data_IF_058801361321
#
_entry.id   IF_058801361321
#
_cell.length_a   1.000
_cell.length_b   1.000
_cell.length_c   1.000
_cell.angle_alpha   90.00
_cell.angle_beta   90.00
_cell.angle_gamma   90.00
#
_symmetry.space_group_name_H-M   'P 1'
#
loop_
_entity.id
_entity.type
_entity.pdbx_description
1 polymer ?
#
# COMPACT_ATOMS: atom_id res chain seq x y z
N UNK A 1 13.97 -33.60 1.51
CA UNK A 1 12.72 -32.86 0.87
C UNK A 1 12.76 -31.76 2.15
N UNK A 2 13.80 -30.83 1.48
CA UNK A 2 14.09 -29.50 2.60
C UNK A 2 13.30 -28.32 1.90
N UNK A 3 11.80 -28.03 1.82
CA UNK A 3 11.04 -27.48 1.22
C UNK A 3 11.18 -26.12 2.42
N UNK A 4 11.69 -24.87 2.11
CA UNK A 4 11.45 -23.67 2.77
C UNK A 4 9.87 -23.69 2.69
N UNK A 5 9.66 -23.45 3.20
CA UNK A 5 7.95 -23.28 3.33
C UNK A 5 7.64 -22.19 4.97
N UNK A 6 6.60 -21.40 4.97
CA UNK A 6 6.16 -20.70 5.81
C UNK A 6 4.45 -20.36 5.47
N UNK A 7 4.27 -19.60 7.05
CA UNK A 7 3.00 -19.24 6.65
C UNK A 7 2.74 -17.87 6.74
N UNK A 8 1.84 -17.85 5.71
CA UNK A 8 1.44 -16.00 5.32
C UNK A 8 0.39 -15.92 4.94
N UNK A 9 -0.24 -14.58 5.35
CA UNK A 9 -1.73 -14.04 5.10
C UNK A 9 -1.70 -13.07 4.38
N UNK A 10 -2.98 -13.44 3.21
CA UNK A 10 -3.30 -12.38 2.57
C UNK A 10 -4.26 -11.30 3.27
N UNK A 11 -4.87 -10.07 2.01
CA UNK A 11 -5.22 -8.61 2.49
C UNK A 11 -6.61 -9.96 2.93
N UNK A 12 -7.38 -10.52 3.13
CA UNK A 12 -8.58 -10.56 3.70
C UNK A 12 -8.21 -11.63 5.05
N UNK A 13 -7.39 -11.92 5.28
CA UNK A 13 -7.03 -12.32 7.22
C UNK A 13 -6.62 -14.08 6.49
N UNK A 14 -7.24 -14.59 4.88
CA UNK A 14 -6.62 -15.85 4.90
C UNK A 14 -5.42 -16.65 4.93
N UNK A 15 -5.00 -17.41 5.94
CA UNK A 15 -3.74 -18.15 5.85
C UNK A 15 -3.35 -19.42 4.94
N UNK A 16 -2.02 -19.17 4.44
CA UNK A 16 -1.81 -19.87 3.55
C UNK A 16 0.01 -20.44 3.47
N UNK A 17 0.50 -21.43 3.04
CA UNK A 17 1.14 -22.46 3.28
C UNK A 17 1.93 -21.49 1.93
N UNK A 18 2.89 -20.64 1.84
CA UNK A 18 3.43 -20.19 0.59
C UNK A 18 5.12 -21.00 0.53
N UNK A 19 5.70 -21.12 -0.93
CA UNK A 19 6.88 -21.23 -0.62
C UNK A 19 7.98 -20.08 -0.94
N UNK A 20 9.00 -20.16 -0.03
CA UNK A 20 9.76 -19.13 -0.19
C UNK A 20 11.29 -19.34 -0.81
N UNK A 21 10.85 -20.56 -1.57
CA UNK A 21 12.29 -20.19 -3.07
C UNK A 21 11.86 -19.25 -4.02
N UNK A 22 12.48 -18.56 -4.04
CA UNK A 22 13.04 -17.47 -5.00
C UNK A 22 13.44 -18.03 -6.53
N UNK A 23 12.80 -18.73 -6.78
CA UNK A 23 13.27 -19.59 -8.05
C UNK A 23 14.00 -18.48 -9.84
N UNK A 24 14.87 -18.54 -10.02
CA UNK A 24 14.83 -17.96 -11.31
C UNK A 24 13.96 -18.13 -12.64
N UNK A 25 13.29 -16.84 -12.63
CA UNK A 25 12.37 -17.10 -13.53
C UNK A 25 12.46 -17.43 -15.06
N UNK A 26 11.86 -18.14 -15.54
CA UNK A 26 12.07 -18.27 -17.06
C UNK A 26 11.28 -16.81 -17.87
N UNK A 27 12.17 -16.49 -19.43
CA UNK A 27 11.72 -15.52 -19.74
C UNK A 27 10.16 -15.41 -20.26
N UNK A 28 9.27 -16.28 -20.39
CA UNK A 28 8.08 -16.76 -20.12
C UNK A 28 7.27 -16.58 -19.00
N UNK A 29 7.79 -16.81 -18.18
CA UNK A 29 7.65 -16.29 -16.90
C UNK A 29 7.42 -14.82 -16.19
N UNK A 30 8.88 -14.39 -16.85
CA UNK A 30 8.95 -13.13 -16.79
C UNK A 30 8.07 -12.06 -17.12
N UNK A 31 7.60 -12.27 -18.54
CA UNK A 31 7.09 -11.95 -19.12
C UNK A 31 5.46 -12.05 -18.73
N UNK A 32 4.87 -12.97 -18.23
CA UNK A 32 3.88 -13.14 -17.46
C UNK A 32 3.45 -11.93 -16.38
N UNK A 33 4.61 -11.92 -15.27
CA UNK A 33 4.76 -11.22 -14.39
C UNK A 33 4.10 -9.59 -14.51
N UNK A 34 5.47 -9.44 -15.81
CA UNK A 34 5.50 -8.26 -16.22
C UNK A 34 3.80 -7.38 -17.01
N UNK A 35 2.93 -8.42 -17.39
CA UNK A 35 1.68 -8.25 -18.39
C UNK A 35 0.64 -8.14 -17.24
N UNK A 36 0.85 -9.03 -16.17
CA UNK A 36 -0.27 -9.13 -15.05
C UNK A 36 -0.29 -7.61 -14.03
N UNK A 37 1.25 -7.01 -14.47
CA UNK A 37 1.50 -6.17 -13.75
C UNK A 37 0.62 -4.81 -13.66
N UNK A 38 1.02 -4.77 -15.53
CA UNK A 38 0.28 -3.95 -16.33
C UNK A 38 -1.34 -3.58 -16.23
N UNK A 39 -1.91 -4.78 -15.81
CA UNK A 39 -3.65 -5.06 -15.64
C UNK A 39 -3.85 -4.13 -14.34
N UNK A 40 -2.73 -3.34 -13.76
CA UNK A 40 -2.46 -2.38 -12.56
C UNK A 40 -3.95 -1.44 -12.75
N UNK A 41 -5.13 -0.92 -12.38
CA UNK A 41 -5.51 0.13 -12.83
C UNK A 41 -5.83 1.27 -11.20
N UNK A 42 -6.43 1.97 -11.94
CA UNK A 42 -6.32 3.34 -10.56
C UNK A 42 -8.03 3.61 -10.59
N UNK A 43 -8.77 3.73 -9.53
CA UNK A 43 -10.38 3.93 -9.54
C UNK A 43 -10.23 5.50 -8.41
N UNK A 44 -10.31 6.24 -8.86
CA UNK A 44 -10.88 7.27 -8.42
C UNK A 44 -11.99 7.90 -7.30
N UNK A 45 -11.87 7.96 -5.85
CA UNK A 45 -13.02 8.29 -5.29
C UNK A 45 -12.94 9.69 -4.54
N UNK A 46 -13.80 10.81 -4.82
CA UNK A 46 -13.89 11.80 -4.30
C UNK A 46 -15.83 11.67 -3.36
N UNK A 47 -16.17 12.37 -2.31
CA UNK A 47 -17.24 12.72 -1.99
C UNK A 47 -18.54 12.85 -2.77
N UNK A 48 -18.29 13.68 -3.90
CA UNK A 48 -19.02 13.32 -4.98
C UNK A 48 -19.58 12.20 -5.63
N UNK A 49 -18.32 10.75 -4.95
CA UNK A 49 -18.68 9.16 -5.93
C UNK A 49 -17.94 8.13 -4.54
N UNK A 50 -18.24 8.66 -3.89
CA UNK A 50 -18.27 7.48 -2.60
C UNK A 50 -17.56 5.89 -2.34
N UNK A 51 -18.88 5.74 -3.54
CA UNK A 51 -19.04 4.36 -3.85
C UNK A 51 -19.06 3.79 -5.27
N UNK A 52 -18.59 4.59 -6.41
CA UNK A 52 -18.69 4.30 -7.77
C UNK A 52 -17.30 5.15 -7.76
N UNK A 53 -16.20 4.33 -8.09
CA UNK A 53 -15.00 4.74 -8.43
C UNK A 53 -15.11 5.14 -10.07
N UNK A 54 -14.34 5.86 -10.33
CA UNK A 54 -13.85 6.55 -11.61
C UNK A 54 -12.34 6.14 -11.77
N UNK A 55 -12.42 5.60 -13.34
CA UNK A 55 -11.21 4.92 -13.38
C UNK A 55 -10.17 6.03 -14.45
N UNK A 56 -9.53 6.31 -13.43
CA UNK A 56 -8.10 7.51 -13.90
C UNK A 56 -6.84 6.00 -14.96
N UNK A 57 -6.69 6.92 -16.40
CA UNK A 57 -5.82 5.79 -17.19
C UNK A 57 -4.88 6.76 -17.42
N UNK A 58 -3.75 6.43 -17.45
CA UNK A 58 -2.04 7.03 -17.71
C UNK A 58 -1.84 7.28 -19.37
N UNK A 59 -2.21 8.47 -19.10
CA UNK A 59 -1.83 9.36 -20.42
C UNK A 59 -2.78 9.51 -20.88
N UNK A 60 -4.08 9.13 -20.12
CA UNK A 60 -5.45 9.67 -20.69
C UNK A 60 -5.97 10.51 -19.96
N UNK A 61 -5.93 12.05 -20.79
CA UNK A 61 -6.49 13.27 -19.87
C UNK A 61 -8.16 13.22 -20.35
N UNK A 62 -8.28 12.97 -20.55
CA UNK A 62 -10.34 12.74 -20.28
C UNK A 62 -10.50 11.78 -19.87
N UNK A 63 -9.73 11.16 -19.42
CA UNK A 63 -10.08 9.74 -17.64
C UNK A 63 -10.24 10.82 -16.83
N UNK A 64 -9.17 11.84 -16.41
CA UNK A 64 -9.07 12.72 -15.42
C UNK A 64 -10.47 13.71 -15.59
N UNK A 65 -10.53 14.71 -17.04
CA UNK A 65 -11.33 15.62 -16.82
C UNK A 65 -12.98 15.12 -16.78
N UNK A 66 -13.16 13.35 -17.48
CA UNK A 66 -14.54 13.28 -16.83
C UNK A 66 -15.09 12.59 -15.46
N UNK A 67 -13.85 13.00 -14.37
CA UNK A 67 -13.95 12.42 -13.36
C UNK A 67 -13.99 13.67 -12.21
N UNK A 68 -14.30 13.04 -11.09
CA UNK A 68 -14.36 14.01 -10.27
C UNK A 68 -13.28 14.86 -9.46
N UNK A 69 -12.00 14.19 -10.33
CA UNK A 69 -10.84 14.69 -10.16
C UNK A 69 -10.24 16.37 -9.34
N UNK A 70 -10.02 16.77 -8.85
CA UNK A 70 -9.61 17.83 -8.14
C UNK A 70 -8.49 18.37 -7.66
N UNK A 71 -7.56 19.06 -8.21
CA UNK A 71 -5.98 19.23 -8.18
C UNK A 71 -5.70 19.91 -6.90
N UNK A 72 -6.99 21.30 -6.36
CA UNK A 72 -6.76 21.68 -5.07
C UNK A 72 -6.92 20.86 -3.71
N UNK A 73 -7.16 19.99 -4.15
CA UNK A 73 -7.30 18.93 -2.86
C UNK A 73 -6.54 18.03 -2.82
N UNK A 74 -6.16 17.64 -1.05
CA UNK A 74 -5.16 16.81 -0.90
C UNK A 74 -5.53 15.14 -1.21
N UNK A 75 -4.37 14.37 -2.05
CA UNK A 75 -4.56 13.09 -2.33
C UNK A 75 -4.02 12.26 -1.41
N UNK A 76 -4.56 11.11 -1.83
CA UNK A 76 -4.12 9.62 -0.95
C UNK A 76 -4.30 8.52 -1.95
N UNK A 77 -2.76 7.73 -2.16
CA UNK A 77 -3.12 6.56 -2.87
C UNK A 77 -3.39 5.28 -1.76
N UNK A 78 -3.98 4.00 -2.01
CA UNK A 78 -4.35 3.06 -1.04
C UNK A 78 -3.91 2.02 -2.13
N UNK A 79 -2.69 1.38 -1.39
CA UNK A 79 -2.19 -0.10 -2.63
C UNK A 79 -2.85 -1.26 -1.67
N UNK A 80 -3.60 -2.21 -1.58
CA UNK A 80 -3.68 -3.61 -1.09
C UNK A 80 -2.54 -4.40 -1.07
N UNK A 81 -3.00 -5.80 -0.58
CA UNK A 81 -1.55 -6.76 -0.21
C UNK A 81 -2.05 -8.05 -1.21
N UNK A 82 -1.41 -9.10 -0.84
CA UNK A 82 -1.63 -10.27 -1.07
C UNK A 82 -3.06 -10.38 -1.63
N UNK A 83 -3.58 -10.79 -2.79
CA UNK A 83 -5.03 -11.32 -3.01
C UNK A 83 -5.72 -10.51 -2.55
N UNK A 84 -5.14 -9.08 -2.34
CA UNK A 84 -5.81 -7.93 -2.24
C UNK A 84 -7.13 -7.66 -3.50
N UNK A 85 -8.06 -6.69 -3.10
CA UNK A 85 -8.63 -5.98 -3.84
C UNK A 85 -9.57 -4.50 -3.76
N UNK A 86 -10.05 -3.92 -4.53
CA UNK A 86 -10.82 -2.65 -4.08
C UNK A 86 -12.54 -3.67 -4.00
N UNK A 87 -12.64 -4.25 -3.87
CA UNK A 87 -14.28 -4.55 -3.75
C UNK A 87 -15.16 -3.88 -2.73
N UNK A 88 -16.56 -4.00 -2.35
CA UNK A 88 -17.06 -3.34 -1.24
C UNK A 88 -16.31 -4.84 -0.29
N UNK A 89 -16.44 -3.64 0.90
CA UNK A 89 -15.85 -4.48 2.40
C UNK A 89 -14.29 -4.49 2.25
N UNK A 90 -13.51 -4.70 1.53
CA UNK A 90 -12.43 -4.82 1.26
C UNK A 90 -11.68 -3.76 2.23
N UNK A 91 -10.11 -3.70 2.90
CA UNK A 91 -9.92 -3.03 3.51
C UNK A 91 -9.69 -1.94 2.64
N UNK A 92 -8.85 -1.85 1.16
CA UNK A 92 -9.11 -0.95 0.20
C UNK A 92 -10.41 0.45 0.49
N UNK A 93 -11.47 -0.58 0.59
CA UNK A 93 -12.97 0.64 0.54
C UNK A 93 -13.40 1.08 1.76
N UNK A 94 -12.63 0.70 3.30
CA UNK A 94 -12.51 1.14 4.44
C UNK A 94 -11.58 1.85 5.02
N UNK A 95 -10.60 2.06 4.30
CA UNK A 95 -9.74 3.11 3.87
C UNK A 95 -9.95 4.20 3.36
N UNK A 96 -10.96 3.97 2.35
CA UNK A 96 -11.43 5.16 1.61
C UNK A 96 -12.52 5.70 2.40
N UNK A 97 -13.71 4.84 2.96
CA UNK A 97 -14.39 5.59 3.28
C UNK A 97 -13.77 6.35 4.87
N UNK A 98 -12.98 5.72 5.45
CA UNK A 98 -12.36 6.64 6.36
C UNK A 98 -11.94 8.33 5.97
N UNK A 99 -11.12 8.32 5.05
CA UNK A 99 -10.56 9.55 4.63
C UNK A 99 -11.70 10.40 3.96
N UNK A 100 -12.50 10.02 3.25
CA UNK A 100 -14.00 10.34 2.54
C UNK A 100 -14.61 11.20 4.05
N UNK A 101 -14.83 10.31 4.97
CA UNK A 101 -15.44 10.69 6.55
C UNK A 101 -14.81 12.01 7.02
N UNK A 102 -13.60 12.71 6.81
CA UNK A 102 -12.92 13.41 7.47
C UNK A 102 -12.34 14.27 6.67
N UNK A 103 -11.90 14.36 5.13
CA UNK A 103 -11.63 15.58 4.35
C UNK A 103 -12.33 15.60 3.28
N UNK A 104 -12.18 16.69 2.60
CA UNK A 104 -12.86 16.78 1.02
C UNK A 104 -11.28 16.74 0.31
N UNK A 105 -10.99 15.27 -0.13
CA UNK A 105 -9.98 14.18 -0.28
C UNK A 105 -9.90 13.89 -1.93
N UNK A 106 -9.05 14.01 -2.56
CA UNK A 106 -8.91 12.79 -3.68
C UNK A 106 -8.52 11.01 -3.17
N UNK A 107 -9.06 9.98 -3.15
CA UNK A 107 -9.03 8.56 -2.33
C UNK A 107 -8.61 7.88 -3.97
N UNK A 108 -7.85 7.46 -4.07
CA UNK A 108 -6.85 6.62 -5.59
C UNK A 108 -6.77 5.16 -4.97
N UNK A 109 -7.88 4.09 -4.95
CA UNK A 109 -7.56 2.79 -4.75
C UNK A 109 -6.87 2.02 -6.01
N UNK A 110 -6.00 1.42 -5.60
CA UNK A 110 -4.91 0.79 -6.94
C UNK A 110 -5.31 -0.40 -6.49
N UNK A 111 -5.89 -1.01 -7.87
CA UNK A 111 -6.44 -2.45 -7.84
C UNK A 111 -5.24 -3.24 -8.86
N UNK A 112 -4.34 -3.98 -8.28
CA UNK A 112 -3.77 -4.91 -8.94
C UNK A 112 -3.86 -6.37 -8.66
N UNK A 113 -5.17 -6.52 -8.28
CA UNK A 113 -5.80 -8.09 -8.15
C UNK A 113 -5.03 -9.30 -8.85
N UNK A 114 -4.72 -8.63 -9.90
CA UNK A 114 -4.69 -9.39 -11.32
C UNK A 114 -3.02 -10.01 -11.03
N UNK A 115 -2.16 -9.59 -10.93
CA UNK A 115 -0.94 -10.20 -10.03
C UNK A 115 -1.00 -10.54 -8.72
N UNK A 116 -1.67 -9.72 -7.84
CA UNK A 116 -1.72 -10.13 -6.49
C UNK A 116 -2.47 -11.09 -6.36
N UNK A 117 -3.08 -11.98 -7.43
CA UNK A 117 -3.68 -13.35 -6.83
C UNK A 117 -3.30 -14.80 -7.53
N UNK A 118 -2.16 -14.43 -7.98
CA UNK A 118 -1.20 -15.46 -8.68
C UNK A 118 -1.30 -16.28 -7.42
N UNK A 119 -1.04 -17.78 -7.96
CA UNK A 119 -1.02 -19.01 -6.57
C UNK A 119 0.53 -19.22 -6.22
N UNK A 120 1.17 -18.85 -6.93
CA UNK A 120 2.80 -18.81 -6.46
C UNK A 120 3.40 -17.10 -5.62
N UNK A 121 3.39 -17.56 -4.94
CA UNK A 121 3.71 -16.48 -3.96
C UNK A 121 5.08 -15.62 -4.15
N UNK A 122 6.06 -16.29 -5.20
CA UNK A 122 7.29 -15.74 -5.69
C UNK A 122 7.24 -14.82 -6.90
N UNK A 123 6.04 -14.99 -7.84
CA UNK A 123 5.59 -14.68 -8.98
C UNK A 123 4.77 -13.00 -7.99
N UNK A 124 4.25 -13.12 -7.36
CA UNK A 124 3.25 -11.92 -6.68
C UNK A 124 4.60 -11.34 -6.63
N UNK A 125 5.57 -11.58 -5.01
CA UNK A 125 6.60 -11.09 -5.28
C UNK A 125 7.26 -9.85 -5.88
N UNK A 126 7.80 -11.40 -7.06
CA UNK A 126 8.71 -10.55 -8.38
C UNK A 126 7.63 -9.14 -8.93
N UNK A 127 6.38 -9.44 -9.34
CA UNK A 127 5.17 -8.12 -9.09
C UNK A 127 5.50 -6.56 -8.91
N UNK A 128 6.13 -7.14 -7.67
CA UNK A 128 5.84 -5.29 -6.59
C UNK A 128 6.68 -4.60 -7.57
N UNK A 129 7.76 -4.86 -8.03
CA UNK A 129 8.61 -3.36 -9.00
C UNK A 129 8.05 -3.14 -9.85
N UNK A 130 7.13 -4.03 -10.96
CA UNK A 130 6.67 -3.53 -11.80
C UNK A 130 5.27 -2.77 -11.57
N UNK A 131 4.38 -3.55 -10.57
CA UNK A 131 3.17 -2.57 -10.30
C UNK A 131 3.74 -1.28 -10.09
N UNK A 132 4.48 -0.97 -8.62
CA UNK A 132 5.63 0.25 -8.63
C UNK A 132 5.32 1.39 -9.73
N UNK A 133 5.90 0.49 -10.61
CA UNK A 133 6.59 1.77 -11.84
C UNK A 133 5.40 2.33 -12.58
N UNK A 134 4.07 1.16 -12.66
CA UNK A 134 2.82 1.39 -13.05
C UNK A 134 2.72 2.58 -11.96
N UNK A 135 2.20 2.23 -10.88
CA UNK A 135 1.92 3.69 -10.16
C UNK A 135 2.97 4.80 -10.19
N UNK A 136 3.81 4.98 -10.54
CA UNK A 136 5.05 5.98 -10.50
C UNK A 136 4.45 6.79 -11.91
N UNK A 137 4.21 5.84 -12.77
CA UNK A 137 3.54 6.60 -14.38
C UNK A 137 2.15 7.14 -13.87
N UNK A 138 1.34 6.92 -13.04
CA UNK A 138 -0.02 7.47 -12.54
C UNK A 138 0.56 8.46 -11.89
N UNK A 139 1.24 8.63 -10.63
CA UNK A 139 1.37 10.13 -10.18
C UNK A 139 2.35 11.49 -11.29
N UNK A 140 3.06 10.54 -12.08
CA UNK A 140 4.17 11.49 -12.76
C UNK A 140 3.43 11.95 -14.09
N UNK A 141 1.91 11.43 -14.35
CA UNK A 141 1.14 11.46 -15.11
C UNK A 141 0.27 12.47 -14.61
N UNK A 142 -0.16 12.49 -13.37
CA UNK A 142 -1.53 13.63 -12.90
C UNK A 142 -0.75 14.42 -12.50
N UNK A 143 0.76 14.71 -11.99
CA UNK A 143 1.61 16.09 -11.86
C UNK A 143 1.65 16.81 -12.73
N UNK A 144 2.54 16.28 -14.00
CA UNK A 144 2.43 17.00 -14.93
C UNK A 144 1.44 17.21 -15.51
N UNK A 145 -0.25 16.54 -16.09
CA UNK A 145 -1.03 16.46 -16.92
C UNK A 145 -2.63 17.01 -16.03
N UNK A 146 -2.40 16.88 -14.73
CA UNK A 146 -3.89 16.93 -13.97
C UNK A 146 -3.44 17.61 -12.90
N UNK A 147 -2.12 18.63 -12.26
CA UNK A 147 -2.14 19.15 -11.31
C UNK A 147 -1.91 18.72 -10.30
N UNK A 148 -1.75 17.25 -9.93
CA UNK A 148 -1.28 17.25 -8.64
C UNK A 148 -0.41 17.21 -8.18
N UNK A 149 -0.34 18.04 -7.05
CA UNK A 149 0.53 18.70 -5.74
C UNK A 149 1.35 17.49 -4.71
N UNK A 150 2.31 17.12 -5.35
CA UNK A 150 3.14 16.05 -5.32
C UNK A 150 3.67 16.19 -3.22
N UNK A 151 3.79 17.80 -2.64
CA UNK A 151 3.78 17.87 -1.83
C UNK A 151 2.97 18.24 -0.90
N UNK A 152 1.35 17.17 -1.38
CA UNK A 152 0.86 17.13 -0.53
C UNK A 152 -0.18 15.61 -0.55
N UNK A 153 1.01 14.76 -1.03
CA UNK A 153 0.14 13.71 -1.61
C UNK A 153 0.89 12.58 -0.49
N UNK A 154 0.17 11.60 -0.20
CA UNK A 154 0.31 10.40 0.28
C UNK A 154 -0.11 9.26 -0.65
N UNK A 155 0.92 8.23 -0.51
CA UNK A 155 1.28 6.96 -0.72
C UNK A 155 0.82 6.06 0.49
N UNK A 156 -0.11 4.87 0.54
CA UNK A 156 -0.21 4.28 1.70
C UNK A 156 -0.41 2.99 0.88
N UNK A 157 0.01 1.52 1.72
CA UNK A 157 0.18 0.49 1.16
C UNK A 157 0.18 -0.52 2.55
N UNK A 158 -0.38 -1.61 2.30
CA UNK A 158 -0.75 -2.65 3.14
C UNK A 158 0.02 -3.99 2.68
N UNK A 159 0.83 -4.89 3.51
CA UNK A 159 1.64 -5.75 3.28
C UNK A 159 2.53 -5.07 1.86
N UNK A 160 2.58 -6.51 0.93
CA UNK A 160 2.95 -6.04 -0.54
C UNK A 160 2.96 -4.73 -0.67
N UNK A 161 2.04 -4.19 -0.70
CA UNK A 161 0.95 -3.10 -1.44
C UNK A 161 2.30 -1.52 -0.58
N UNK A 162 2.56 -2.13 1.03
CA UNK A 162 3.91 -1.62 1.54
C UNK A 162 5.23 -1.05 0.98
N UNK A 163 5.83 -2.39 0.26
CA UNK A 163 6.71 -2.19 -1.01
C UNK A 163 6.75 -1.36 -2.39
N UNK A 164 5.14 -1.76 -2.93
CA UNK A 164 4.83 -0.79 -3.75
C UNK A 164 5.12 0.59 -3.85
N UNK A 165 3.81 1.46 -2.28
CA UNK A 165 3.98 2.64 -2.37
C UNK A 165 5.50 3.09 -1.82
N UNK A 166 6.53 2.53 -1.45
CA UNK A 166 7.79 3.26 -1.37
C UNK A 166 8.53 3.12 -2.53
N UNK A 167 8.56 1.85 -3.32
CA UNK A 167 9.08 2.10 -4.67
C UNK A 167 8.57 3.09 -5.46
N UNK A 168 6.92 3.15 -6.04
CA UNK A 168 6.51 4.35 -6.39
C UNK A 168 6.74 5.74 -5.74
N UNK A 169 7.25 5.87 -4.72
CA UNK A 169 7.16 7.17 -4.40
C UNK A 169 9.05 7.58 -5.07
N UNK A 170 9.62 6.26 -4.52
CA UNK A 170 11.47 6.57 -5.55
C UNK A 170 11.41 6.91 -6.57
N UNK A 171 10.16 6.36 -7.40
CA UNK A 171 10.47 6.55 -8.59
C UNK A 171 9.37 7.99 -9.08
N UNK A 172 9.12 8.19 -8.38
CA UNK A 172 8.04 9.61 -8.57
C UNK A 172 8.80 11.13 -9.64
N UNK A 173 8.71 11.53 -10.15
CA UNK A 173 9.57 12.78 -10.71
C UNK A 173 9.83 13.71 -9.44
N UNK A 174 9.13 14.03 -8.77
CA UNK A 174 8.88 15.11 -7.68
C UNK A 174 8.67 13.95 -6.42
N UNK A 175 9.42 14.79 -5.32
CA UNK A 175 9.17 14.28 -4.04
C UNK A 175 8.23 13.86 -3.09
N UNK A 176 7.75 12.74 -3.31
CA UNK A 176 6.16 12.81 -2.25
C UNK A 176 6.55 13.26 -0.95
N UNK A 177 5.38 13.73 -0.48
CA UNK A 177 5.54 14.53 0.84
C UNK A 177 5.18 13.05 1.83
N UNK A 178 4.72 12.28 1.71
CA UNK A 178 4.59 10.83 2.75
C UNK A 178 4.24 9.75 2.03
N UNK A 179 4.82 7.93 2.98
CA UNK A 179 4.70 7.12 2.53
C UNK A 179 4.33 6.47 4.47
N UNK A 180 3.02 5.64 3.58
CA UNK A 180 2.58 4.94 5.30
C UNK A 180 2.56 3.38 4.81
N UNK A 181 3.29 2.88 5.24
CA UNK A 181 3.63 1.42 4.91
C UNK A 181 3.08 -0.09 6.43
N UNK A 182 1.97 -0.44 5.59
CA UNK A 182 0.86 -1.12 6.84
C UNK A 182 1.64 -2.17 6.77
N UNK A 183 2.34 -2.78 7.75
CA UNK A 183 2.77 -3.88 8.25
C UNK A 183 3.41 -4.85 6.68
N UNK A 184 4.49 -3.96 6.28
CA UNK A 184 5.06 -4.44 5.08
C UNK A 184 5.53 -5.96 5.14
N UNK A 185 5.74 -6.71 3.96
CA UNK A 185 5.51 -8.37 4.28
C UNK A 185 7.03 -8.31 3.86
N UNK A 186 7.48 -9.41 4.96
CA UNK A 186 8.68 -9.88 5.16
C UNK A 186 9.34 -10.90 4.24
N UNK A 187 8.62 -12.37 3.71
CA UNK A 187 8.99 -13.16 2.85
C UNK A 187 9.19 -12.59 1.41
N UNK A 188 9.94 -13.00 0.78
CA UNK A 188 11.16 -12.08 -0.19
C UNK A 188 11.42 -10.70 -0.05
N UNK A 189 11.64 -9.78 1.10
CA UNK A 189 11.68 -8.57 1.46
C UNK A 189 12.85 -8.77 2.43
N UNK A 190 12.59 -9.52 3.47
CA UNK A 190 13.64 -9.00 4.46
C UNK A 190 14.78 -9.40 4.22
N UNK A 191 15.54 -9.64 3.38
CA UNK A 191 17.27 -9.49 2.74
C UNK A 191 17.30 -8.39 2.22
N UNK A 192 16.42 -7.71 1.74
CA UNK A 192 16.22 -6.87 0.20
C UNK A 192 17.02 -5.27 1.35
N UNK A 193 17.28 -4.57 0.49
CA UNK A 193 17.49 -2.78 0.71
C UNK A 193 16.75 -1.75 0.15
N UNK A 194 17.05 -0.56 0.44
CA UNK A 194 16.92 0.34 -0.53
C UNK A 194 16.85 0.68 -2.23
N UNK A 195 15.44 0.63 -2.72
CA UNK A 195 15.37 0.55 -3.93
C UNK A 195 14.74 -0.73 -4.47
N UNK A 196 14.58 -1.96 -3.39
CA UNK A 196 14.16 -3.31 -3.46
C UNK A 196 12.80 -3.11 -2.73
N UNK A 197 12.80 -2.72 -1.67
CA UNK A 197 11.91 -2.72 -0.50
C UNK A 197 11.54 -1.40 -0.23
N UNK A 198 10.55 -1.22 0.73
CA UNK A 198 10.26 0.28 1.29
C UNK A 198 11.19 0.67 2.25
N UNK A 199 11.33 2.10 2.15
CA UNK A 199 13.10 2.47 2.87
C UNK A 199 12.59 4.12 3.23
N UNK A 200 13.58 4.12 4.37
CA UNK A 200 13.19 5.89 4.69
C UNK A 200 13.54 6.85 3.63
N UNK A 201 14.70 6.22 2.59
CA UNK A 201 14.31 7.71 1.42
C UNK A 201 13.93 7.90 0.43
N UNK A 202 12.49 6.98 0.41
CA UNK A 202 11.68 6.59 -0.64
C UNK A 202 10.92 7.87 -0.65
N UNK A 203 10.60 8.72 0.71
CA UNK A 203 9.88 10.31 0.29
C UNK A 203 10.19 11.50 1.50
N UNK A 204 9.41 12.19 1.40
CA UNK A 204 9.63 13.29 2.67
C UNK A 204 9.35 12.38 4.17
N UNK A 205 8.76 11.93 4.37
CA UNK A 205 8.51 11.41 5.73
C UNK A 205 8.12 9.73 5.28
N UNK A 206 8.52 8.83 5.76
CA UNK A 206 8.34 7.70 5.68
C UNK A 206 7.38 6.90 6.85
N UNK A 207 6.62 6.33 7.35
CA UNK A 207 6.19 5.79 8.31
C UNK A 207 5.82 4.45 8.22
N UNK A 208 6.35 3.83 9.24
CA UNK A 208 5.86 2.38 9.28
C UNK A 208 4.62 1.72 10.32
N UNK A 209 3.35 1.06 10.26
CA UNK A 209 2.97 0.36 11.12
C UNK A 209 3.17 -1.22 11.36
N UNK A 210 3.98 -1.36 12.27
CA UNK A 210 4.54 -2.74 12.33
C UNK A 210 3.62 -3.77 13.24
N UNK A 211 2.71 -4.66 12.86
CA UNK A 211 1.68 -5.43 13.73
C UNK A 211 1.64 -6.76 13.95
N UNK A 212 2.54 -7.43 13.12
CA UNK A 212 2.64 -8.45 13.06
C UNK A 212 3.78 -9.46 12.82
N UNK A 213 3.98 -10.76 12.90
CA UNK A 213 5.17 -11.46 13.03
C UNK A 213 5.11 -11.87 11.46
N UNK A 214 4.68 -11.76 10.69
CA UNK A 214 4.89 -12.00 9.12
C UNK A 214 4.97 -10.51 8.30
N UNK A 215 4.76 -9.00 8.74
CA UNK A 215 4.93 -8.08 8.73
C UNK A 215 6.74 -8.26 8.65
N UNK A 216 7.53 -7.15 7.95
CA UNK A 216 9.00 -7.02 8.23
C UNK A 216 9.63 -6.50 9.80
N UNK A 217 9.10 -6.19 10.59
CA UNK A 217 8.98 -5.71 12.14
C UNK A 217 10.48 -5.29 11.96
N UNK A 218 11.24 -4.77 10.95
CA UNK A 218 12.45 -3.77 11.16
C UNK A 218 11.89 -2.19 10.86
N UNK A 219 12.19 -1.77 11.62
CA UNK A 219 12.53 0.06 11.31
C UNK A 219 12.85 0.45 9.88
N UNK A 220 11.64 1.11 9.07
CA UNK A 220 11.67 1.34 7.72
C UNK A 220 11.74 2.96 7.25
N UNK A 221 11.30 3.54 8.54
CA UNK A 221 11.35 4.89 8.13
C UNK A 221 11.41 6.08 9.04
N UNK A 222 11.12 7.11 9.02
CA UNK A 222 11.35 8.15 9.93
C UNK A 222 10.61 8.05 11.21
N UNK A 223 9.07 6.92 11.47
CA UNK A 223 8.25 6.74 11.91
C UNK A 223 7.84 5.70 12.42
N UNK A 224 8.37 4.67 12.75
CA UNK A 224 7.82 3.27 12.77
C UNK A 224 7.11 3.14 14.04
N UNK A 225 5.83 2.67 14.37
CA UNK A 225 5.14 2.47 14.59
C UNK A 225 5.01 0.96 15.73
N UNK A 226 4.98 0.24 16.74
CA UNK A 226 4.95 -0.81 17.38
C UNK A 226 3.36 -1.40 18.36
N UNK A 227 2.12 -1.01 17.67
CA UNK A 227 1.11 -0.85 18.60
C UNK A 227 1.39 -2.59 19.42
N UNK A 228 1.05 -2.55 20.77
CA UNK A 228 1.40 -3.40 21.17
C UNK A 228 2.77 -4.58 21.60
N UNK A 229 3.84 -3.69 21.17
CA UNK A 229 5.09 -4.86 20.60
C UNK A 229 4.93 -5.15 19.35
N UNK A 230 3.87 -4.99 18.38
CA UNK A 230 4.28 -4.97 17.30
C UNK A 230 4.39 -6.60 16.10
N UNK A 231 4.05 -7.61 17.38
CA UNK A 231 4.10 -9.18 17.17
C UNK A 231 2.68 -9.72 17.30
N UNK A 232 1.89 -9.27 18.22
CA UNK A 232 0.85 -10.05 18.72
C UNK A 232 -0.22 -8.64 18.99
N UNK A 233 -1.43 -8.44 18.65
CA UNK A 233 -2.38 -8.23 18.84
C UNK A 233 -3.51 -8.16 19.71
N UNK A 234 -4.16 -6.92 20.58
CA UNK A 234 -5.50 -7.43 21.38
C UNK A 234 -6.41 -8.30 20.57
N UNK A 235 -7.00 -9.01 20.76
CA UNK A 235 -8.36 -9.77 20.09
C UNK A 235 -7.64 -10.41 18.63
N UNK A 236 -6.42 -11.05 18.38
CA UNK A 236 -5.83 -11.90 17.48
C UNK A 236 -5.58 -12.99 18.15
N UNK A 237 -5.61 -14.53 17.41
CA UNK A 237 -4.97 -15.38 18.11
C UNK A 237 -3.71 -15.91 18.04
N UNK A 238 -3.30 -16.15 18.97
CA UNK A 238 -1.20 -16.50 18.85
C UNK A 238 -0.96 -16.80 17.68
N UNK A 239 -1.46 -18.05 17.25
CA UNK A 239 -1.40 -18.98 16.47
C UNK A 239 -1.89 -18.59 15.45
N UNK A 240 -2.74 -17.92 14.46
CA UNK A 240 -2.80 -17.60 13.35
C UNK A 240 -2.49 -15.73 13.24
N UNK A 241 -1.33 -15.36 12.54
CA UNK A 241 -0.70 -14.42 12.20
C UNK A 241 -1.27 -13.06 11.36
N UNK A 242 -2.33 -13.79 10.66
CA UNK A 242 -3.12 -12.98 10.01
C UNK A 242 -4.23 -11.96 10.52
N UNK A 243 -5.29 -12.07 11.47
CA UNK A 243 -5.58 -11.18 12.40
C UNK A 243 -4.52 -10.10 12.62
N UNK A 244 -3.02 -10.42 12.85
CA UNK A 244 -2.51 -9.03 13.52
C UNK A 244 -1.94 -8.41 12.61
N UNK A 245 -1.87 -9.11 11.47
CA UNK A 245 -1.46 -8.06 10.22
C UNK A 245 -2.75 -7.52 9.53
N UNK A 246 -3.45 -7.44 9.51
CA UNK A 246 -4.71 -7.00 9.01
C UNK A 246 -4.83 -5.66 10.08
N UNK A 247 -4.50 -5.94 11.34
CA UNK A 247 -4.64 -4.92 12.36
C UNK A 247 -3.70 -3.03 11.84
N UNK A 248 -2.91 -3.59 10.96
CA UNK A 248 -2.33 -2.52 10.44
C UNK A 248 -2.91 -1.28 10.21
N UNK A 249 -3.89 -1.87 8.69
CA UNK A 249 -4.94 -1.19 8.27
C UNK A 249 -6.35 -0.72 8.54
N UNK A 250 -6.75 -1.40 10.18
CA UNK A 250 -7.57 -1.34 10.59
C UNK A 250 -7.06 -0.16 11.80
N UNK A 251 -5.89 0.31 12.47
CA UNK A 251 -5.63 1.22 12.94
C UNK A 251 -5.32 2.46 12.31
N UNK A 252 -4.44 2.03 11.03
CA UNK A 252 -4.56 3.57 10.42
C UNK A 252 -6.33 4.02 9.98
N UNK A 253 -6.92 2.97 9.80
CA UNK A 253 -8.09 3.24 9.30
C UNK A 253 -8.79 4.69 10.69
N UNK A 254 -8.24 4.05 11.63
CA UNK A 254 -9.04 4.49 12.73
C UNK A 254 -8.48 5.78 13.56
N UNK A 255 -6.77 5.87 12.92
CA UNK A 255 -5.95 7.11 13.21
C UNK A 255 -6.74 8.08 12.04
N UNK A 256 -7.12 7.79 11.03
CA UNK A 256 -7.64 8.96 10.69
C UNK A 256 -8.81 9.71 10.71
N UNK A 257 -9.77 8.65 11.65
CA UNK A 257 -11.09 9.43 11.99
C UNK A 257 -10.85 9.88 13.94
N UNK A 258 -9.51 9.12 14.49
CA UNK A 258 -9.54 9.76 15.61
C UNK A 258 -7.75 10.44 15.57
N UNK A 259 -7.55 11.54 15.25
CA UNK A 259 -5.97 12.29 15.23
C UNK A 259 -5.67 11.73 16.58
N UNK A 260 -6.45 12.19 17.58
CA UNK A 260 -5.57 12.22 18.46
C UNK A 260 -5.37 10.69 19.47
N UNK A 261 -6.22 9.94 19.18
CA UNK A 261 -6.31 8.64 19.92
C UNK A 261 -4.93 7.87 19.53
N UNK A 262 -3.90 7.96 18.71
CA UNK A 262 -3.16 7.15 18.09
C UNK A 262 -1.64 8.10 18.25
N UNK A 263 -1.40 8.50 19.81
CA UNK A 263 0.00 9.10 19.95
C UNK A 263 1.63 8.54 20.40
N UNK A 264 2.54 8.39 19.82
CA UNK A 264 3.87 7.44 20.01
C UNK A 264 4.78 8.81 20.18
N UNK A 265 4.83 8.67 21.64
CA UNK A 265 6.01 10.34 21.94
C UNK A 265 5.39 11.64 21.45
N UNK A 266 6.01 12.31 20.69
CA UNK A 266 5.78 13.16 19.90
C UNK A 266 4.90 13.50 18.60
N UNK A 267 5.24 12.15 18.24
CA UNK A 267 4.61 11.94 16.62
C UNK A 267 3.50 11.40 16.45
N UNK A 268 2.32 11.10 15.57
CA UNK A 268 1.20 10.69 15.68
C UNK A 268 1.12 9.55 14.15
N UNK A 269 0.79 8.05 14.70
CA UNK A 269 0.61 7.57 13.68
C UNK A 269 -0.57 7.78 13.04
N UNK A 270 -0.01 7.70 11.69
CA UNK A 270 -1.17 8.18 10.80
C UNK A 270 -2.00 9.23 11.22
N UNK A 271 -3.24 9.40 10.39
CA UNK A 271 -4.05 10.73 10.94
C UNK A 271 -4.82 11.36 9.83
N UNK A 272 -5.39 12.35 9.43
CA UNK A 272 -6.23 12.79 8.07
C UNK A 272 -5.29 13.74 7.96
N UNK A 273 -4.13 14.39 8.50
CA UNK A 273 -3.29 15.31 7.75
C UNK A 273 -1.91 14.96 8.13
N UNK A 274 -0.31 15.38 7.34
CA UNK A 274 0.65 15.27 7.79
C UNK A 274 0.88 15.41 9.02
N UNK A 275 1.87 14.44 9.72
CA UNK A 275 2.82 14.87 10.68
C UNK A 275 3.93 15.73 10.46
N UNK A 276 3.76 16.89 11.06
CA UNK A 276 4.50 17.95 11.11
C UNK A 276 6.09 17.93 11.84
N UNK A 277 5.72 16.96 12.68
CA UNK A 277 7.09 16.53 13.80
C UNK A 277 7.81 15.82 12.09
#
# INVERSE_FOLDING_TARGET
>A
MDGNYTLFADDHGTSYMIDESEPVPTAAELAEIEESALDTFFSLFTRNNPKNGQQLIVNDKESVNNSFWNPERPTSFYVHGWRGNISSGSPSTLIRDAYLSTDDCNVILVDWQKAASNLWYWKVARSVPFVAKHVTKMINFLEKEAGLDTSRLRLVGHSLGGHIVGLAARGADSRVAEVMALDPAKPAFISKGPGERVDITDAVKVQGIHTSSIGLGKAIGDSDFYPNGGILQPGCSIIIPACAHERAWQYYAESIKNPTGFRAGNVFMGGPKFDSK
#
